data_IF_386996097637
#
_entry.id   IF_386996097637
#
_cell.length_a   1.000
_cell.length_b   1.000
_cell.length_c   1.000
_cell.angle_alpha   90.00
_cell.angle_beta   90.00
_cell.angle_gamma   90.00
#
_symmetry.space_group_name_H-M   'P 1'
#
loop_
_entity.id
_entity.type
_entity.pdbx_description
1 polymer ?
#
# COMPACT_ATOMS: atom_id res chain seq x y z
N UNK A 1 66.87 -40.73 26.95
CA UNK A 1 65.60 -40.23 27.31
C UNK A 1 65.06 -39.80 26.16
N UNK A 2 63.31 -40.10 25.87
CA UNK A 2 62.62 -39.47 24.80
C UNK A 2 61.77 -38.84 24.86
N UNK A 3 62.51 -37.67 24.23
CA UNK A 3 61.57 -36.56 23.76
C UNK A 3 60.52 -36.95 22.40
N UNK A 4 59.27 -37.52 22.57
CA UNK A 4 58.31 -36.74 21.28
C UNK A 4 57.43 -35.97 21.55
N UNK A 5 57.79 -34.81 20.46
CA UNK A 5 56.65 -34.04 20.49
C UNK A 5 56.07 -34.26 19.24
N UNK A 6 54.61 -34.61 20.04
CA UNK A 6 53.79 -35.01 19.03
C UNK A 6 52.49 -33.94 18.75
N UNK A 7 52.98 -33.14 17.64
CA UNK A 7 52.42 -32.28 16.97
C UNK A 7 50.82 -31.19 17.25
N UNK A 8 51.14 -30.21 16.86
CA UNK A 8 50.04 -28.84 17.47
C UNK A 8 49.24 -28.95 16.51
N UNK A 9 49.33 -29.86 15.37
CA UNK A 9 48.30 -29.68 14.43
C UNK A 9 46.36 -30.04 14.65
N UNK A 10 46.27 -31.35 15.53
CA UNK A 10 45.00 -31.38 15.61
C UNK A 10 44.05 -30.32 16.59
N UNK A 11 44.50 -29.27 17.52
CA UNK A 11 43.70 -28.38 17.78
C UNK A 11 43.38 -26.98 17.00
N UNK A 12 44.37 -27.09 16.21
CA UNK A 12 44.29 -26.10 15.22
C UNK A 12 43.02 -26.16 14.21
N UNK A 13 43.12 -27.39 13.67
CA UNK A 13 42.43 -28.13 12.66
C UNK A 13 40.48 -27.89 13.17
N UNK A 14 40.30 -28.41 14.68
CA UNK A 14 39.36 -28.41 15.21
C UNK A 14 38.90 -26.87 15.44
N UNK A 15 39.82 -25.93 15.65
CA UNK A 15 39.22 -24.19 16.11
C UNK A 15 38.99 -24.01 14.35
N UNK A 16 39.76 -24.04 13.24
CA UNK A 16 39.46 -23.62 12.07
C UNK A 16 38.51 -24.02 11.57
N UNK A 17 38.07 -25.67 11.23
CA UNK A 17 37.14 -26.18 11.53
C UNK A 17 35.45 -25.79 12.05
N UNK A 18 35.51 -25.41 13.51
CA UNK A 18 34.66 -24.46 14.32
C UNK A 18 33.89 -23.41 13.46
N UNK A 19 35.06 -22.09 13.33
CA UNK A 19 35.15 -20.87 12.60
C UNK A 19 34.74 -20.55 11.75
N UNK A 20 34.67 -22.17 10.00
CA UNK A 20 34.34 -22.32 9.31
C UNK A 20 32.84 -22.34 8.97
N UNK A 21 32.08 -23.45 10.17
CA UNK A 21 31.32 -23.88 9.87
C UNK A 21 29.96 -22.63 11.29
N UNK A 22 30.70 -22.09 11.72
CA UNK A 22 30.11 -20.99 12.10
C UNK A 22 29.56 -19.77 11.11
N UNK A 23 30.95 -18.98 10.44
CA UNK A 23 31.11 -18.55 9.14
C UNK A 23 29.85 -18.86 8.09
N UNK A 24 29.71 -20.04 7.68
CA UNK A 24 28.55 -20.80 6.91
C UNK A 24 27.65 -20.32 7.67
N UNK A 25 27.20 -20.37 8.80
CA UNK A 25 25.78 -20.78 9.29
C UNK A 25 25.30 -19.44 9.49
N UNK A 26 26.33 -18.48 9.38
CA UNK A 26 26.07 -16.80 9.60
C UNK A 26 25.90 -16.36 8.57
N UNK A 27 26.77 -16.67 6.99
CA UNK A 27 26.56 -16.21 5.73
C UNK A 27 25.20 -16.97 5.24
N UNK A 28 24.74 -18.24 5.95
CA UNK A 28 23.28 -19.02 5.45
C UNK A 28 22.21 -17.97 5.86
N UNK A 29 22.51 -17.86 7.36
CA UNK A 29 21.28 -16.74 7.85
C UNK A 29 21.33 -15.51 7.58
N UNK A 30 22.69 -14.73 6.70
CA UNK A 30 21.64 -13.48 6.42
C UNK A 30 21.21 -13.63 5.17
N UNK A 31 21.64 -14.74 4.04
CA UNK A 31 20.80 -15.18 3.00
C UNK A 31 19.40 -15.42 3.38
N UNK A 32 19.36 -16.33 4.14
CA UNK A 32 17.48 -16.54 4.66
C UNK A 32 17.18 -16.45 5.76
N UNK A 33 17.71 -15.36 6.60
CA UNK A 33 17.01 -14.93 8.18
C UNK A 33 16.34 -14.04 7.44
N UNK A 34 15.05 -13.80 8.36
CA UNK A 34 14.35 -12.74 8.43
C UNK A 34 14.80 -11.50 8.52
N UNK A 35 16.24 -11.18 8.63
CA UNK A 35 16.43 -10.05 8.49
C UNK A 35 17.47 -9.87 6.98
N UNK A 36 17.39 -10.44 6.06
CA UNK A 36 17.88 -10.55 4.74
C UNK A 36 17.26 -9.32 4.04
N UNK A 37 17.98 -9.19 2.55
CA UNK A 37 17.51 -8.22 1.73
C UNK A 37 16.22 -8.74 1.12
N UNK A 38 15.65 -9.84 1.32
CA UNK A 38 14.70 -10.22 0.89
C UNK A 38 13.29 -9.18 1.49
N UNK A 39 13.13 -9.38 3.00
CA UNK A 39 12.23 -8.56 3.61
C UNK A 39 11.70 -7.05 3.13
N UNK A 40 13.05 -6.42 2.30
CA UNK A 40 12.71 -5.47 1.98
C UNK A 40 11.64 -5.14 0.59
N UNK A 41 11.99 -6.19 -0.22
CA UNK A 41 11.39 -6.38 -1.93
C UNK A 41 9.55 -6.65 -1.06
N UNK A 42 9.38 -7.78 -0.02
CA UNK A 42 8.27 -7.96 0.11
C UNK A 42 7.25 -7.19 1.04
N UNK A 43 8.33 -5.89 1.39
CA UNK A 43 7.09 -4.97 2.13
C UNK A 43 7.16 -4.38 0.77
N UNK A 44 8.17 -3.91 0.55
CA UNK A 44 7.20 -2.96 -1.16
C UNK A 44 6.66 -3.04 -1.78
N UNK A 45 6.02 -4.37 -1.85
CA UNK A 45 4.83 -5.06 -2.56
C UNK A 45 3.95 -4.77 -2.14
N UNK A 46 3.45 -5.17 -0.95
CA UNK A 46 2.69 -5.42 0.09
C UNK A 46 2.02 -3.64 0.32
N UNK A 47 3.00 -2.51 0.37
CA UNK A 47 3.07 -1.11 0.46
C UNK A 47 2.63 -0.86 -0.89
N UNK A 48 2.88 -1.25 -2.12
CA UNK A 48 2.19 -0.92 -3.25
C UNK A 48 0.70 -0.99 -3.48
N UNK A 49 0.57 -2.94 -3.28
CA UNK A 49 -1.21 -3.15 -2.98
C UNK A 49 -1.86 -2.36 -2.02
N UNK A 50 -1.38 -1.55 -0.58
CA UNK A 50 -1.68 -1.23 0.37
C UNK A 50 -2.25 0.42 -0.64
N UNK A 51 -1.51 0.78 -1.44
CA UNK A 51 -1.91 2.01 -1.97
C UNK A 51 -2.81 2.25 -2.16
N UNK A 52 -2.71 1.18 -3.49
CA UNK A 52 -3.95 0.82 -4.58
C UNK A 52 -5.24 1.00 -4.03
N UNK A 53 -5.13 0.08 -3.03
CA UNK A 53 -6.53 0.18 -2.48
C UNK A 53 -7.18 1.21 -1.31
N UNK A 54 -6.32 1.67 -1.15
CA UNK A 54 -6.65 3.48 -0.37
C UNK A 54 -7.02 4.23 -1.32
N UNK A 55 -6.57 4.18 -3.09
CA UNK A 55 -6.65 5.30 -3.72
C UNK A 55 -8.31 4.60 -4.16
N UNK A 56 -8.19 3.25 -4.16
CA UNK A 56 -9.71 3.05 -4.92
C UNK A 56 -10.83 3.58 -3.58
N UNK A 57 -10.52 2.91 -2.32
CA UNK A 57 -11.42 3.48 -1.33
C UNK A 57 -12.19 5.00 -1.27
N UNK A 58 -10.49 5.71 -1.57
CA UNK A 58 -10.70 7.45 -1.29
C UNK A 58 -11.53 7.99 -2.68
N UNK A 59 -11.37 7.72 -3.71
CA UNK A 59 -12.30 7.50 -4.96
C UNK A 59 -13.91 7.16 -4.70
N UNK A 60 -13.76 6.13 -4.24
CA UNK A 60 -15.53 5.68 -3.58
C UNK A 60 -16.12 6.58 -2.58
N UNK A 61 -15.50 6.64 -1.78
CA UNK A 61 -15.90 7.78 -0.35
C UNK A 61 -16.21 9.28 -1.00
N UNK A 62 -15.48 9.84 -2.02
CA UNK A 62 -16.03 11.36 -2.84
C UNK A 62 -16.88 10.72 -3.44
N UNK A 63 -17.37 10.07 -4.26
CA UNK A 63 -18.24 9.65 -5.27
C UNK A 63 -19.39 9.55 -4.12
N UNK A 64 -19.60 8.61 -3.08
CA UNK A 64 -20.96 8.86 -2.11
C UNK A 64 -21.07 9.95 -0.94
N UNK A 65 -19.78 10.68 -1.10
CA UNK A 65 -19.85 12.16 -0.12
C UNK A 65 -20.18 12.87 -1.65
N UNK A 66 -20.14 13.01 -2.56
CA UNK A 66 -20.62 13.98 -3.76
C UNK A 66 -22.59 13.62 -3.47
N UNK A 67 -22.73 11.98 -3.63
CA UNK A 67 -24.62 11.64 -3.76
C UNK A 67 -24.64 12.09 -2.65
N UNK A 68 -24.27 11.91 -1.60
CA UNK A 68 -24.91 12.34 0.11
C UNK A 68 -25.23 13.41 0.26
N UNK A 69 -23.83 14.70 -0.47
CA UNK A 69 -24.41 15.87 -0.43
C UNK A 69 -25.38 16.71 -1.20
N UNK A 70 -25.67 15.73 -2.29
CA UNK A 70 -27.11 16.34 -3.50
C UNK A 70 -27.92 15.46 -2.95
N UNK A 71 -28.13 14.65 -1.91
CA UNK A 71 -29.59 14.20 -1.37
C UNK A 71 -29.79 14.38 -0.27
N UNK A 72 -28.62 15.34 0.63
CA UNK A 72 -28.78 16.33 1.69
C UNK A 72 -29.90 17.75 1.71
N UNK A 73 -30.96 17.98 2.47
CA UNK A 73 -31.82 19.30 2.31
C UNK A 73 -31.18 20.40 2.28
N UNK A 74 -29.82 20.36 2.76
CA UNK A 74 -29.00 21.73 2.55
C UNK A 74 -28.63 21.75 1.25
N UNK A 75 -28.60 20.96 0.05
CA UNK A 75 -28.18 21.32 -0.90
C UNK A 75 -29.44 21.83 -2.04
N UNK A 76 -29.04 22.73 -2.51
CA UNK A 76 -30.72 23.09 -3.56
C UNK A 76 -30.20 23.23 -4.81
N UNK A 77 -30.32 21.96 -5.51
CA UNK A 77 -29.91 21.88 -7.00
C UNK A 77 -30.77 23.10 -7.98
N UNK A 78 -29.96 23.68 -8.27
CA UNK A 78 -30.43 24.67 -9.00
C UNK A 78 -31.46 24.70 -10.36
N UNK A 79 -30.46 23.66 -10.80
CA UNK A 79 -31.66 22.91 -12.00
C UNK A 79 -33.34 22.30 -11.74
N UNK A 80 -33.20 21.69 -11.05
CA UNK A 80 -34.67 21.42 -9.73
C UNK A 80 -35.68 22.90 -9.49
N UNK A 81 -34.20 23.88 -8.97
CA UNK A 81 -35.14 24.72 -8.84
C UNK A 81 -35.67 25.92 -9.62
N UNK A 82 -35.00 25.74 -10.91
CA UNK A 82 -35.56 26.16 -12.54
C UNK A 82 -36.20 25.47 -12.77
N UNK A 83 -36.54 24.38 -12.85
CA UNK A 83 -37.49 23.30 -13.48
C UNK A 83 -39.23 23.99 -12.65
N UNK A 84 -38.99 24.00 -11.68
CA UNK A 84 -39.97 24.52 -10.62
C UNK A 84 -40.49 25.37 -10.61
N UNK A 85 -39.61 26.62 -10.76
CA UNK A 85 -39.69 28.01 -11.42
C UNK A 85 -40.72 28.33 -12.31
N UNK A 86 -40.37 27.15 -13.55
CA UNK A 86 -41.26 27.23 -14.69
C UNK A 86 -42.65 26.53 -14.75
N UNK A 87 -42.23 25.37 -14.17
CA UNK A 87 -43.85 24.84 -13.96
C UNK A 87 -44.71 25.25 -12.87
N UNK A 88 -44.24 26.31 -11.63
CA UNK A 88 -45.23 26.73 -11.05
C UNK A 88 -45.82 28.01 -11.71
N UNK A 89 -44.69 29.09 -11.82
CA UNK A 89 -44.50 30.50 -11.94
C UNK A 89 -44.71 30.63 -13.28
N UNK A 90 -44.94 29.75 -14.14
CA UNK A 90 -45.08 29.88 -15.95
C UNK A 90 -43.56 30.43 -16.22
N UNK A 91 -42.73 30.73 -15.41
CA UNK A 91 -41.59 31.30 -15.46
C UNK A 91 -41.17 31.22 -17.26
N UNK A 92 -41.57 31.75 -18.51
CA UNK A 92 -40.58 31.54 -19.45
C UNK A 92 -39.87 33.23 -20.12
N UNK A 93 -38.89 32.88 -19.71
CA UNK A 93 -38.34 34.15 -20.09
C UNK A 93 -38.52 34.78 -21.41
N UNK A 94 -38.75 36.17 -21.38
CA UNK A 94 -39.72 36.56 -22.63
C UNK A 94 -39.18 36.42 -24.20
N UNK A 95 -37.72 35.81 -23.96
CA UNK A 95 -37.16 35.55 -25.27
C UNK A 95 -36.92 33.80 -25.41
N UNK A 96 -37.83 33.22 -24.93
CA UNK A 96 -37.82 31.41 -25.45
C UNK A 96 -38.93 31.39 -26.17
N UNK A 97 -38.68 30.61 -27.27
CA UNK A 97 -39.88 30.12 -28.09
C UNK A 97 -40.16 28.87 -28.05
N UNK A 98 -41.45 28.59 -27.65
CA UNK A 98 -42.06 27.25 -27.37
C UNK A 98 -42.27 26.72 -28.76
N UNK A 99 -42.08 25.95 -29.38
CA UNK A 99 -42.23 25.08 -30.36
C UNK A 99 -43.01 23.55 -29.89
N UNK A 100 -44.87 23.59 -31.19
CA UNK A 100 -45.56 23.33 -30.23
C UNK A 100 -45.02 21.72 -31.27
#
# INVERSE_FOLDING_TARGET
MSDSHTGPALGSITVFSLAFFLGCYFAYSAVQGDYGVFRKVKIETELKALHQERGMLQANLAELENLTMRLSDGFLDLDLLDERARDVLGYVRYDEIVIR
#
